data_IF_535841899610
#
_entry.id   IF_535841899610
#
_cell.length_a   1.000
_cell.length_b   1.000
_cell.length_c   1.000
_cell.angle_alpha   90.00
_cell.angle_beta   90.00
_cell.angle_gamma   90.00
#
_symmetry.space_group_name_H-M   'P 1'
#
loop_
_entity.id
_entity.type
_entity.pdbx_description
1 polymer ?
#
# COMPACT_ATOMS: atom_id res chain seq x y z
N UNK A 1 9.19 -12.68 -33.91
CA UNK A 1 8.21 -11.75 -34.46
C UNK A 1 6.82 -11.80 -32.87
N UNK A 2 6.23 -13.13 -32.74
CA UNK A 2 5.54 -13.27 -31.53
C UNK A 2 5.85 -12.71 -30.12
N UNK A 3 6.74 -12.66 -29.70
CA UNK A 3 6.91 -12.18 -28.14
C UNK A 3 6.83 -10.58 -28.61
N UNK A 4 6.74 -9.57 -29.24
CA UNK A 4 6.97 -8.46 -29.66
C UNK A 4 5.40 -7.77 -28.87
N UNK A 5 4.55 -8.81 -29.92
CA UNK A 5 2.47 -8.31 -29.60
C UNK A 5 2.76 -9.40 -28.08
N UNK A 6 3.32 -9.96 -27.92
CA UNK A 6 2.64 -10.58 -26.68
C UNK A 6 3.11 -9.35 -25.45
N UNK A 7 4.33 -9.53 -25.65
CA UNK A 7 4.96 -8.01 -24.83
C UNK A 7 4.21 -6.93 -24.45
N UNK A 8 3.81 -6.36 -25.98
CA UNK A 8 2.99 -5.32 -25.97
C UNK A 8 1.32 -5.23 -25.76
N UNK A 9 0.85 -6.62 -25.09
CA UNK A 9 -0.59 -6.76 -24.31
C UNK A 9 -0.56 -7.11 -23.22
N UNK A 10 0.16 -6.60 -22.02
CA UNK A 10 -0.15 -7.07 -20.52
C UNK A 10 1.35 -6.21 -19.90
N UNK A 11 2.52 -6.10 -20.14
CA UNK A 11 3.68 -5.71 -19.80
C UNK A 11 3.85 -4.46 -19.44
N UNK A 12 4.84 -3.83 -20.60
CA UNK A 12 5.25 -2.89 -20.92
C UNK A 12 4.20 -1.22 -20.74
N UNK A 13 2.83 -1.35 -20.94
CA UNK A 13 1.76 -0.51 -21.33
C UNK A 13 1.70 0.32 -19.47
N UNK A 14 1.97 -1.10 -18.34
CA UNK A 14 1.64 -0.55 -17.13
C UNK A 14 3.08 -0.52 -16.78
N UNK A 15 4.36 -0.58 -17.22
CA UNK A 15 5.43 -0.06 -16.86
C UNK A 15 5.42 1.06 -17.60
N UNK A 16 4.97 1.65 -18.37
CA UNK A 16 4.73 3.21 -19.13
C UNK A 16 3.79 4.15 -18.41
N UNK A 17 3.07 3.96 -17.74
CA UNK A 17 1.56 4.59 -17.38
C UNK A 17 2.44 4.77 -15.85
N UNK A 18 3.48 3.70 -15.44
CA UNK A 18 3.94 3.70 -14.00
C UNK A 18 4.88 4.68 -13.91
N UNK A 19 5.73 4.35 -15.31
CA UNK A 19 6.59 5.75 -15.60
C UNK A 19 5.93 7.24 -15.33
N UNK A 20 4.95 7.37 -16.24
CA UNK A 20 4.44 8.39 -16.41
C UNK A 20 3.94 9.52 -15.24
N UNK A 21 3.01 8.55 -14.26
CA UNK A 21 2.75 8.63 -13.22
C UNK A 21 3.71 9.30 -12.21
N UNK A 22 5.10 8.69 -12.32
CA UNK A 22 6.13 8.62 -11.98
C UNK A 22 7.19 10.20 -12.08
N UNK A 23 7.15 10.75 -13.17
CA UNK A 23 7.25 11.76 -13.67
C UNK A 23 6.52 12.98 -13.57
N UNK A 24 5.09 12.16 -13.44
CA UNK A 24 4.00 13.84 -12.85
C UNK A 24 3.94 13.76 -11.46
N UNK A 25 4.17 13.14 -10.45
CA UNK A 25 3.95 12.78 -9.47
C UNK A 25 5.39 12.97 -8.68
N UNK A 26 6.54 12.44 -9.40
CA UNK A 26 7.56 12.05 -8.72
C UNK A 26 7.75 10.72 -7.86
N UNK A 27 8.81 10.16 -8.07
CA UNK A 27 9.20 8.78 -7.42
C UNK A 27 8.74 8.47 -5.97
N UNK A 28 8.72 9.93 -5.11
CA UNK A 28 8.86 9.94 -3.91
C UNK A 28 7.40 10.56 -3.36
N UNK A 29 6.47 11.08 -4.22
CA UNK A 29 5.33 11.25 -3.57
C UNK A 29 4.23 10.11 -3.18
N UNK A 30 4.23 9.31 -4.50
CA UNK A 30 3.15 7.80 -4.45
C UNK A 30 3.54 7.00 -2.95
N UNK A 31 5.30 6.66 -2.41
CA UNK A 31 5.44 6.27 -1.44
C UNK A 31 4.90 6.98 -0.11
N UNK A 32 4.90 8.46 -0.07
CA UNK A 32 4.45 9.61 0.66
C UNK A 32 2.88 9.42 1.18
N UNK A 33 2.38 9.15 0.11
CA UNK A 33 0.99 9.61 -0.46
C UNK A 33 -0.13 8.27 0.10
N UNK A 34 0.99 6.44 -0.07
CA UNK A 34 0.80 5.20 0.31
C UNK A 34 0.76 5.54 2.11
N UNK A 35 2.08 6.32 2.76
CA UNK A 35 2.38 5.57 4.18
C UNK A 35 1.44 6.47 4.38
N UNK A 36 1.10 8.04 4.59
CA UNK A 36 -0.30 8.61 4.81
C UNK A 36 -1.67 7.98 4.65
N UNK A 37 -1.92 7.18 3.43
CA UNK A 37 -3.13 6.62 3.42
C UNK A 37 -3.11 5.71 4.44
N UNK A 38 -2.01 4.72 4.02
CA UNK A 38 -1.77 3.41 5.58
C UNK A 38 -1.93 4.15 6.58
N UNK A 39 -1.74 4.95 7.40
CA UNK A 39 -1.77 5.56 8.67
C UNK A 39 -2.83 5.66 8.72
N UNK A 40 -3.87 6.61 7.99
CA UNK A 40 -5.72 6.84 8.35
C UNK A 40 -6.04 5.99 8.23
N UNK A 41 -5.74 4.80 7.36
CA UNK A 41 -6.53 3.42 7.23
C UNK A 41 -6.21 2.81 8.84
N UNK A 42 -5.09 2.70 9.05
CA UNK A 42 -4.89 1.79 10.73
C UNK A 42 -5.50 2.64 11.37
N UNK A 43 -5.63 4.01 11.41
CA UNK A 43 -6.46 4.34 12.35
C UNK A 43 -7.63 4.83 12.21
N UNK A 44 -8.26 4.63 11.27
CA UNK A 44 -9.07 4.35 10.93
C UNK A 44 -10.30 2.87 11.59
N UNK A 45 -8.97 1.73 11.42
CA UNK A 45 -9.38 0.68 11.45
C UNK A 45 -9.57 0.11 13.16
N UNK A 46 -8.48 0.66 13.69
CA UNK A 46 -8.60 0.92 15.17
C UNK A 46 -9.54 1.59 15.44
N UNK A 47 -10.13 2.62 15.48
CA UNK A 47 -11.35 3.60 15.71
C UNK A 47 -12.44 2.56 15.90
N UNK A 48 -12.65 2.24 14.63
CA UNK A 48 -13.38 1.33 14.49
C UNK A 48 -13.61 -0.30 15.32
N UNK A 49 -12.50 -0.96 15.44
CA UNK A 49 -12.14 -2.18 16.38
C UNK A 49 -12.09 -1.44 17.76
N UNK A 50 -13.18 -0.81 18.16
CA UNK A 50 -12.59 -0.04 19.60
C UNK A 50 -12.50 -1.39 20.34
N UNK A 51 -11.50 -1.93 21.23
CA UNK A 51 -11.69 -2.66 21.95
C UNK A 51 -10.99 -3.95 22.34
N UNK A 52 -10.35 -4.58 21.31
CA UNK A 52 -9.25 -5.57 21.37
C UNK A 52 -7.87 -5.31 22.12
N UNK A 53 -7.96 -5.02 23.08
CA UNK A 53 -6.52 -5.11 24.30
C UNK A 53 -6.80 -6.68 24.41
N UNK A 54 -6.01 -7.69 24.01
CA UNK A 54 -5.77 -8.73 24.66
C UNK A 54 -5.40 -8.57 26.25
N UNK A 55 -6.00 -8.29 26.63
CA UNK A 55 -6.32 -8.47 28.67
C UNK A 55 -5.46 -10.21 28.58
N UNK A 56 -4.65 -10.31 28.28
CA UNK A 56 -3.47 -10.96 28.54
C UNK A 56 -1.89 -10.86 29.63
N UNK A 57 -2.29 -10.37 30.73
CA UNK A 57 -0.71 -10.56 31.27
C UNK A 57 -1.01 -9.98 33.00
N UNK A 58 -1.87 -9.33 33.54
CA UNK A 58 -1.61 -9.22 34.90
C UNK A 58 -2.35 -10.04 35.90
N UNK A 59 -2.56 -11.88 35.71
CA UNK A 59 -2.53 -12.01 37.17
C UNK A 59 -1.54 -13.63 36.79
N UNK A 60 -0.66 -13.89 36.72
CA UNK A 60 0.12 -14.66 37.18
C UNK A 60 1.33 -14.46 38.66
N UNK A 61 1.21 -13.61 39.66
CA UNK A 61 2.00 -13.65 40.31
C UNK A 61 1.06 -13.01 42.08
N UNK A 62 0.61 -13.91 42.39
CA UNK A 62 0.54 -13.75 43.82
C UNK A 62 -0.11 -15.26 44.71
#
# INVERSE_FOLDING_TARGET
>A
MLNTTAAILGGPELIIVGVAILLLFGGKKIPELMKGLGKGIKEFKNGQEGTDEPVIQKEAKL
#
